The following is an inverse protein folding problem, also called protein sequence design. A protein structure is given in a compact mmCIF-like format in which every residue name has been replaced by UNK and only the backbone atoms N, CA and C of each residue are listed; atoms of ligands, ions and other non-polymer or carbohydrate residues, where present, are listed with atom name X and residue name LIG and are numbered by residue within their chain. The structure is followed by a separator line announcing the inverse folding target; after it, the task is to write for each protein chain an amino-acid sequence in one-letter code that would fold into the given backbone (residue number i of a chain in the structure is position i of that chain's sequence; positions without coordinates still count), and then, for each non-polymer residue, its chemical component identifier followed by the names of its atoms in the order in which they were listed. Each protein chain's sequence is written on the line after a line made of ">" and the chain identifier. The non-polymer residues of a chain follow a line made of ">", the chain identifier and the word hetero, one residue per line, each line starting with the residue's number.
data_IF_511652848179
#
_entry.id   IF_511652848179
#
_cell.length_a   1.000
_cell.length_b   1.000
_cell.length_c   1.000
_cell.angle_alpha   90.00
_cell.angle_beta   90.00
_cell.angle_gamma   90.00
#
_symmetry.space_group_name_H-M   'P 1'
#
loop_
_entity.id
_entity.type
_entity.pdbx_description
1 polymer ?
#
# COMPACT_ATOMS: atom_id res chain seq x y z
N UNK A 1 -11.87 -28.99 -6.23
CA UNK A 1 -12.21 -27.49 -5.17
C UNK A 1 -13.57 -27.31 -5.34
N UNK A 2 -14.02 -26.98 -4.17
CA UNK A 2 -15.51 -26.83 -4.18
C UNK A 2 -15.64 -24.86 -4.34
N UNK A 3 -16.64 -24.53 -5.02
CA UNK A 3 -16.92 -23.23 -5.23
C UNK A 3 -15.83 -22.03 -4.31
N UNK A 4 -16.47 -22.32 -2.92
CA UNK A 4 -15.57 -21.45 -2.04
C UNK A 4 -14.69 -21.41 -1.91
N UNK A 5 -13.44 -22.54 -1.99
CA UNK A 5 -12.06 -22.94 -1.71
C UNK A 5 -11.83 -22.24 -3.24
N UNK A 6 -12.32 -21.89 -4.09
CA UNK A 6 -11.72 -21.65 -5.81
C UNK A 6 -11.52 -20.04 -5.21
N UNK A 7 -13.13 -19.19 -4.78
CA UNK A 7 -13.40 -17.96 -4.45
C UNK A 7 -12.20 -17.44 -3.57
N UNK A 8 -11.67 -18.32 -2.70
CA UNK A 8 -9.97 -17.88 -1.65
C UNK A 8 -8.88 -18.09 -2.39
N UNK A 9 -8.54 -18.30 -3.18
CA UNK A 9 -7.66 -18.41 -4.31
C UNK A 9 -7.07 -16.94 -4.63
N UNK A 10 -5.39 -16.60 -4.58
CA UNK A 10 -5.54 -15.27 -5.47
C UNK A 10 -5.52 -15.79 -6.67
N UNK A 11 -5.06 -14.43 -7.70
CA UNK A 11 -5.14 -13.89 -8.96
C UNK A 11 -4.35 -14.92 -10.05
N UNK A 12 -3.01 -15.23 -9.32
CA UNK A 12 -2.34 -16.45 -9.68
C UNK A 12 -2.84 -17.82 -9.68
N UNK A 13 -3.40 -18.49 -8.57
CA UNK A 13 -4.06 -19.50 -8.15
C UNK A 13 -5.50 -19.55 -9.66
N UNK A 14 -6.09 -19.00 -9.45
CA UNK A 14 -7.63 -18.70 -10.39
C UNK A 14 -6.57 -19.16 -12.01
N UNK A 15 -6.17 -18.11 -12.17
CA UNK A 15 -5.27 -18.35 -13.34
C UNK A 15 -4.48 -19.69 -13.84
N UNK A 16 -4.08 -20.35 -12.71
CA UNK A 16 -3.31 -21.60 -12.92
C UNK A 16 -4.22 -22.32 -12.85
N UNK A 17 -5.45 -22.33 -12.16
CA UNK A 17 -6.50 -23.90 -12.45
C UNK A 17 -7.32 -23.25 -13.99
N UNK A 18 -7.08 -22.17 -14.38
CA UNK A 18 -7.51 -22.68 -15.80
C UNK A 18 -6.66 -22.83 -17.02
N UNK A 19 -5.73 -22.40 -16.82
CA UNK A 19 -4.10 -23.57 -17.67
C UNK A 19 -4.30 -24.43 -17.35
N UNK A 20 -4.44 -25.30 -16.24
CA UNK A 20 -4.27 -26.65 -16.01
C UNK A 20 -5.58 -27.32 -16.54
N UNK A 21 -6.84 -26.67 -16.59
CA UNK A 21 -8.10 -27.51 -16.96
C UNK A 21 -7.90 -28.21 -18.70
N UNK A 22 -8.04 -29.44 -18.50
CA UNK A 22 -8.04 -30.22 -19.15
C UNK A 22 -9.27 -30.03 -20.43
N UNK A 23 -10.60 -29.79 -20.35
CA UNK A 23 -11.98 -29.95 -20.21
C UNK A 23 -12.53 -28.68 -20.66
N UNK A 24 -13.14 -28.35 -22.19
CA UNK A 24 -13.68 -27.33 -22.01
C UNK A 24 -14.91 -26.48 -20.96
N UNK A 25 -15.67 -27.78 -20.26
CA UNK A 25 -16.68 -27.98 -19.21
C UNK A 25 -15.94 -27.58 -17.67
N UNK A 26 -14.60 -27.93 -17.72
CA UNK A 26 -13.99 -27.14 -15.97
C UNK A 26 -13.35 -25.74 -16.55
N UNK A 27 -13.15 -25.68 -18.18
CA UNK A 27 -12.37 -24.29 -18.11
C UNK A 27 -13.72 -23.44 -17.74
N UNK A 28 -15.18 -23.35 -18.45
CA UNK A 28 -15.83 -22.47 -18.45
C UNK A 28 -16.41 -22.35 -16.89
N UNK A 29 -16.38 -23.18 -16.37
CA UNK A 29 -16.62 -23.47 -14.82
C UNK A 29 -15.35 -22.16 -14.18
N UNK A 30 -14.42 -23.13 -13.91
CA UNK A 30 -13.23 -22.16 -13.87
C UNK A 30 -13.46 -20.71 -13.59
N UNK A 31 -14.11 -20.19 -15.15
CA UNK A 31 -13.71 -19.06 -15.63
C UNK A 31 -14.69 -18.23 -14.95
N UNK A 32 -15.95 -19.16 -14.95
CA UNK A 32 -17.11 -18.27 -14.66
C UNK A 32 -17.02 -18.24 -12.50
N UNK A 33 -16.47 -18.92 -12.13
CA UNK A 33 -16.19 -18.70 -10.71
C UNK A 33 -14.91 -17.41 -10.45
N UNK A 34 -13.99 -17.39 -11.66
CA UNK A 34 -12.99 -16.08 -11.44
C UNK A 34 -13.72 -15.01 -11.50
N UNK A 35 -14.58 -14.99 -12.82
CA UNK A 35 -15.50 -13.46 -12.89
C UNK A 35 -16.01 -13.50 -11.72
N UNK A 36 -17.31 -14.18 -11.44
CA UNK A 36 -18.06 -14.10 -9.97
C UNK A 36 -17.15 -13.17 -9.20
N UNK A 37 -15.85 -13.95 -8.50
CA UNK A 37 -14.89 -14.13 -7.74
C UNK A 37 -14.63 -12.08 -7.66
N UNK A 38 -14.08 -11.53 -8.94
CA UNK A 38 -13.88 -10.31 -9.27
C UNK A 38 -15.22 -9.34 -9.09
N UNK A 39 -16.11 -9.72 -9.90
CA UNK A 39 -17.23 -8.94 -9.61
C UNK A 39 -18.23 -8.60 -8.39
N UNK A 40 -17.66 -9.87 -7.51
CA UNK A 40 -18.11 -9.72 -5.97
C UNK A 40 -16.92 -8.99 -5.13
N UNK A 41 -15.81 -8.96 -5.42
CA UNK A 41 -15.02 -8.39 -4.65
C UNK A 41 -15.18 -6.91 -4.96
N UNK A 42 -15.17 -6.53 -6.91
CA UNK A 42 -15.42 -4.91 -6.87
C UNK A 42 -16.71 -4.31 -6.36
N UNK A 43 -17.99 -5.16 -6.29
CA UNK A 43 -19.24 -4.42 -5.64
C UNK A 43 -18.97 -4.54 -4.33
N UNK A 44 -18.06 -5.56 -3.44
CA UNK A 44 -17.84 -5.08 -2.02
C UNK A 44 -17.28 -3.56 -1.46
N UNK A 45 -16.29 -3.98 -2.78
CA UNK A 45 -14.95 -2.62 -2.30
C UNK A 45 -15.88 -1.77 -2.81
N UNK A 46 -16.66 -1.18 -4.07
CA UNK A 46 -17.22 -0.11 -4.02
C UNK A 46 -18.33 0.02 -2.83
N UNK A 47 -19.18 -0.68 -2.59
CA UNK A 47 -20.77 -0.27 -1.55
C UNK A 47 -19.57 -0.34 -0.33
N UNK A 48 -18.47 -0.90 -0.36
CA UNK A 48 -17.80 -0.34 1.15
C UNK A 48 -17.00 1.12 1.44
N UNK A 49 -16.56 1.49 0.24
CA UNK A 49 -16.11 2.78 0.05
C UNK A 49 -17.26 3.87 0.16
N UNK A 50 -18.24 3.14 -0.66
CA UNK A 50 -19.92 4.24 -0.87
C UNK A 50 -20.17 4.29 0.88
N UNK A 51 -20.14 3.38 1.71
CA UNK A 51 -21.08 3.65 2.60
C UNK A 51 -20.13 4.65 3.59
N UNK A 52 -18.93 4.13 3.78
CA UNK A 52 -18.27 5.31 4.66
C UNK A 52 -18.09 6.81 3.84
N UNK A 53 -18.18 7.16 2.16
CA UNK A 53 -18.39 8.14 2.14
C UNK A 53 -19.76 8.86 2.39
N UNK A 54 -21.02 8.23 2.29
CA UNK A 54 -22.16 8.40 3.06
C UNK A 54 -22.60 9.08 4.29
N UNK A 55 -21.39 7.93 4.77
CA UNK A 55 -21.88 8.58 6.78
C UNK A 55 -20.40 9.35 7.17
N UNK A 56 -19.31 9.88 6.56
CA UNK A 56 -18.52 10.42 6.73
C UNK A 56 -17.94 11.55 5.77
N UNK A 57 -18.77 12.14 4.74
CA UNK A 57 -18.95 12.84 3.57
C UNK A 57 -17.69 12.40 2.56
N UNK A 58 -18.06 12.87 1.47
CA UNK A 58 -16.97 12.20 0.49
C UNK A 58 -15.94 12.50 0.26
N UNK A 59 -15.19 14.26 1.12
CA UNK A 59 -13.68 14.32 1.71
C UNK A 59 -13.15 13.13 2.43
N UNK A 60 -13.85 12.32 3.05
CA UNK A 60 -13.57 10.67 3.50
C UNK A 60 -13.70 9.30 2.93
N UNK A 61 -14.13 9.28 1.71
CA UNK A 61 -14.26 8.48 1.05
C UNK A 61 -12.17 7.58 0.82
N UNK A 62 -11.37 8.14 1.30
CA UNK A 62 -10.47 7.39 1.45
C UNK A 62 -9.90 7.01 2.92
N UNK A 63 -10.98 7.26 3.92
CA UNK A 63 -10.90 6.46 5.34
C UNK A 63 -11.56 5.25 4.44
N UNK A 64 -12.59 5.33 3.70
CA UNK A 64 -13.09 4.14 3.35
C UNK A 64 -12.02 2.49 2.57
N UNK A 65 -11.38 3.58 1.98
CA UNK A 65 -10.09 2.83 1.40
C UNK A 65 -9.24 2.29 2.33
N UNK A 66 -8.25 2.83 3.19
CA UNK A 66 -7.88 2.53 4.21
C UNK A 66 -8.64 1.41 5.11
N UNK A 67 -9.49 1.78 5.81
CA UNK A 67 -10.05 0.95 6.54
C UNK A 67 -10.23 -0.52 6.18
N UNK A 68 -10.93 -0.67 4.77
CA UNK A 68 -10.94 -1.80 3.85
C UNK A 68 -9.53 -2.27 3.70
N UNK A 69 -8.37 -1.96 3.63
CA UNK A 69 -7.26 -2.50 2.91
C UNK A 69 -6.53 -3.14 4.07
N UNK A 70 -6.96 -2.41 5.62
CA UNK A 70 -6.61 -3.13 6.96
C UNK A 70 -6.64 -4.40 7.26
N UNK A 71 -8.66 -3.82 6.80
CA UNK A 71 -9.85 -5.40 7.18
C UNK A 71 -9.13 -6.58 6.26
N UNK A 72 -8.98 -6.56 4.93
CA UNK A 72 -8.73 -7.43 3.88
C UNK A 72 -7.13 -8.23 4.49
N UNK A 73 -6.18 -7.42 4.79
CA UNK A 73 -4.38 -8.03 5.59
C UNK A 73 -5.27 -8.69 6.82
N UNK A 74 -5.82 -7.75 8.03
CA UNK A 74 -5.45 -8.78 9.11
C UNK A 74 -6.73 -9.20 9.30
N UNK A 75 -7.71 -9.43 8.37
CA UNK A 75 -8.21 -10.72 8.54
C UNK A 75 -7.55 -12.21 8.41
N UNK A 76 -6.81 -11.77 8.11
CA UNK A 76 -5.82 -13.35 7.78
C UNK A 76 -4.35 -13.46 8.22
N UNK A 77 -3.32 -11.80 7.65
CA UNK A 77 -2.66 -11.55 8.36
C UNK A 77 -2.06 -11.27 10.26
N UNK A 78 -1.08 -11.90 10.49
CA UNK A 78 -0.66 -11.47 12.04
C UNK A 78 0.40 -10.79 12.32
N UNK A 79 0.87 -10.60 13.39
CA UNK A 79 1.86 -9.47 13.70
C UNK A 79 2.85 -10.33 14.53
N UNK A 80 2.87 -11.69 14.32
CA UNK A 80 3.98 -12.43 15.02
C UNK A 80 3.68 -12.38 16.66
N UNK A 81 2.54 -11.70 17.32
CA UNK A 81 2.74 -11.38 18.80
C UNK A 81 1.61 -11.71 19.34
N UNK A 82 1.59 -12.08 20.55
CA UNK A 82 0.26 -12.46 21.37
C UNK A 82 -0.97 -11.77 20.69
N UNK A 83 -2.36 -12.32 20.60
CA UNK A 83 -3.36 -11.82 19.93
C UNK A 83 -3.65 -10.37 20.86
N UNK A 84 -3.98 -10.61 22.10
CA UNK A 84 -3.82 -9.14 22.63
C UNK A 84 -3.64 -7.93 22.55
N UNK A 85 -2.02 -8.11 22.89
CA UNK A 85 -0.94 -6.88 21.91
C UNK A 85 -1.28 -6.54 21.09
N UNK A 86 -1.45 -7.78 20.24
CA UNK A 86 -1.80 -7.37 17.90
C UNK A 86 -2.66 -6.28 18.58
N UNK A 87 -3.87 -6.63 18.66
CA UNK A 87 -5.22 -6.03 18.77
C UNK A 87 -5.19 -4.93 19.46
N UNK A 88 -4.00 -4.38 20.37
CA UNK A 88 -3.76 -3.07 21.17
C UNK A 88 -3.02 -2.28 19.91
N UNK A 89 -1.94 -2.70 19.38
CA UNK A 89 -1.37 -2.50 18.33
C UNK A 89 -1.79 -1.95 17.21
N UNK A 90 -2.56 -2.80 16.70
CA UNK A 90 -3.67 -2.70 15.45
C UNK A 90 -4.21 -1.27 15.53
N UNK A 91 -4.88 -0.91 16.88
CA UNK A 91 -5.92 -0.14 17.06
C UNK A 91 -4.19 1.55 17.12
N UNK A 92 -3.69 1.30 17.63
CA UNK A 92 -2.35 2.35 17.93
C UNK A 92 -2.37 2.93 16.51
N UNK A 93 -1.84 1.20 15.25
CA UNK A 93 -1.54 1.91 14.32
C UNK A 93 -2.75 2.52 13.39
N UNK A 94 -4.24 2.88 13.79
CA UNK A 94 -5.38 3.63 12.96
C UNK A 94 -5.04 5.02 13.70
N UNK A 95 -4.71 5.32 15.24
CA UNK A 95 -4.14 6.62 15.37
C UNK A 95 -2.99 7.14 14.48
N UNK A 96 -2.19 6.59 14.59
CA UNK A 96 -0.96 6.92 13.84
C UNK A 96 -1.33 7.35 12.58
N UNK A 97 -1.99 6.39 12.20
CA UNK A 97 -2.24 7.11 10.57
C UNK A 97 -3.33 7.89 10.82
N UNK A 98 -4.03 8.64 11.46
CA UNK A 98 -4.99 9.62 11.49
C UNK A 98 -4.32 10.62 11.74
N UNK A 99 -3.41 10.83 13.10
CA UNK A 99 -3.36 11.73 13.74
C UNK A 99 -1.59 12.37 12.81
N UNK A 100 -1.03 11.91 12.70
CA UNK A 100 0.75 11.88 12.12
C UNK A 100 0.25 12.49 10.75
N UNK A 101 -0.52 11.73 10.21
CA UNK A 101 -0.51 12.79 8.54
C UNK A 101 -1.21 14.07 8.68
N UNK A 102 -1.84 14.53 9.25
CA UNK A 102 -2.55 15.78 9.53
C UNK A 102 -1.38 16.23 10.53
N UNK A 103 -1.03 16.26 11.32
CA UNK A 103 -0.11 17.18 11.94
C UNK A 103 0.97 17.13 11.03
N UNK A 104 1.71 16.56 10.30
CA UNK A 104 3.27 16.38 9.37
C UNK A 104 2.57 17.93 8.15
N UNK A 105 1.27 17.66 7.82
CA UNK A 105 0.69 18.63 6.77
C UNK A 105 0.57 20.46 7.39
N UNK A 106 0.58 20.32 8.44
CA UNK A 106 0.60 21.46 9.20
C UNK A 106 2.25 22.07 9.74
N UNK A 107 3.23 21.27 9.28
CA UNK A 107 4.74 21.56 9.40
C UNK A 107 5.41 22.01 8.03
N UNK A 108 6.80 22.53 8.34
CA UNK A 108 7.39 22.64 7.20
C UNK A 108 7.56 21.33 6.53
N UNK A 109 7.91 20.65 5.22
CA UNK A 109 8.23 19.33 4.62
C UNK A 109 9.58 18.58 5.30
N UNK A 110 10.34 19.31 5.61
CA UNK A 110 11.29 18.98 6.84
C UNK A 110 11.15 18.46 8.08
N UNK A 111 9.93 19.81 8.48
CA UNK A 111 10.02 18.83 9.89
C UNK A 111 8.38 18.07 10.27
N UNK A 112 7.75 18.02 8.85
CA UNK A 112 6.57 17.10 8.81
C UNK A 112 7.59 15.71 8.41
N UNK A 113 8.87 15.87 7.38
CA UNK A 113 10.01 14.60 7.57
C UNK A 113 10.12 13.55 8.81
N UNK A 114 10.35 14.58 9.51
CA UNK A 114 10.83 14.10 10.84
C UNK A 114 9.85 13.00 11.66
N UNK A 115 8.51 13.84 11.58
CA UNK A 115 7.23 13.22 11.72
C UNK A 115 7.00 12.28 11.01
N UNK A 116 7.02 12.46 9.87
CA UNK A 116 6.88 10.95 9.09
C UNK A 116 7.64 9.85 9.23
N UNK A 117 8.99 9.71 9.58
CA UNK A 117 9.92 9.04 10.05
C UNK A 117 9.81 8.36 11.52
N UNK A 118 9.23 8.94 12.05
CA UNK A 118 9.52 8.93 13.56
C UNK A 118 7.37 7.64 13.83
N UNK A 119 6.83 8.30 13.01
CA UNK A 119 5.45 7.41 12.65
C UNK A 119 5.66 5.97 11.86
N UNK A 120 6.31 6.42 10.80
CA UNK A 120 6.23 4.97 9.72
C UNK A 120 7.82 3.92 10.54
N UNK A 121 8.17 4.57 11.36
CA UNK A 121 9.18 3.60 12.11
C UNK A 121 8.22 2.40 12.95
N UNK A 122 7.53 3.86 14.04
CA UNK A 122 6.04 2.60 14.60
C UNK A 122 5.61 1.62 14.09
N UNK A 123 5.04 1.96 12.52
CA UNK A 123 4.00 1.01 11.83
C UNK A 123 5.05 0.28 11.06
N UNK A 124 5.83 0.16 10.54
CA UNK A 124 6.63 -1.03 10.07
C UNK A 124 7.71 -2.04 10.81
N UNK A 125 8.21 -1.34 11.97
CA UNK A 125 9.21 -2.10 13.51
C UNK A 125 7.80 -3.29 14.10
N UNK A 126 7.34 -2.86 14.25
CA UNK A 126 6.28 -3.27 15.30
C UNK A 126 5.17 -3.55 13.98
N UNK A 127 4.72 -3.48 12.93
CA UNK A 127 3.69 -3.87 11.92
C UNK A 127 4.27 -5.05 10.87
N UNK A 128 5.23 -5.21 11.29
CA UNK A 128 5.64 -6.66 9.97
C UNK A 128 6.99 -6.78 10.95
N UNK A 129 6.77 -8.23 11.68
CA UNK A 129 7.93 -8.96 12.02
C UNK A 129 8.08 -9.98 10.91
N UNK A 130 7.42 -10.49 10.19
CA UNK A 130 7.87 -11.34 8.78
C UNK A 130 7.41 -10.37 7.86
N UNK A 131 8.54 -10.00 6.72
CA UNK A 131 8.33 -9.44 5.72
C UNK A 131 7.54 -10.25 4.29
N UNK A 132 7.59 -11.48 4.42
CA UNK A 132 6.89 -12.23 3.46
C UNK A 132 5.29 -11.91 3.73
N UNK A 133 4.62 -11.62 4.43
CA UNK A 133 3.33 -10.87 4.82
C UNK A 133 3.12 -9.68 4.36
N UNK A 134 3.67 -8.99 4.22
CA UNK A 134 3.67 -7.39 3.36
C UNK A 134 2.76 -7.01 4.86
N UNK A 135 2.66 -6.77 5.41
CA UNK A 135 1.45 -6.12 6.40
C UNK A 135 1.64 -4.43 6.48
N UNK A 136 3.21 -4.46 6.38
CA UNK A 136 3.94 -2.84 6.31
C UNK A 136 3.40 -2.13 5.23
N UNK A 137 3.43 -3.08 4.26
CA UNK A 137 2.89 -1.54 2.58
C UNK A 137 1.58 -1.32 2.73
N UNK A 138 0.57 -2.14 3.51
CA UNK A 138 -0.78 -1.57 3.52
C UNK A 138 -0.84 -0.54 4.90
N UNK A 139 0.08 -0.50 5.58
CA UNK A 139 -0.03 0.08 6.92
C UNK A 139 0.38 1.27 6.38
N UNK A 140 1.74 1.44 5.63
CA UNK A 140 2.15 2.63 5.19
C UNK A 140 1.88 3.14 4.05
N UNK A 141 1.20 2.24 3.11
CA UNK A 141 -0.14 2.75 1.90
C UNK A 141 -1.20 3.55 2.43
N UNK A 142 -1.86 2.90 3.75
CA UNK A 142 -2.72 3.88 4.49
C UNK A 142 -2.41 5.34 5.13
N UNK A 143 -1.45 5.00 5.64
CA UNK A 143 -0.60 6.30 5.70
C UNK A 143 -0.14 7.35 4.82
N UNK A 144 0.63 7.31 3.51
CA UNK A 144 0.38 8.43 2.60
C UNK A 144 -0.96 8.45 2.02
N UNK A 145 -2.07 7.92 2.12
CA UNK A 145 -3.38 8.30 1.11
C UNK A 145 -3.74 9.55 2.34
N UNK A 146 -3.69 8.87 3.58
CA UNK A 146 -4.20 10.00 4.47
C UNK A 146 -3.55 11.41 4.71
N UNK A 147 -2.00 11.21 4.47
CA UNK A 147 -1.24 12.50 3.86
C UNK A 147 -1.41 13.06 2.84
N UNK A 148 -2.06 11.96 1.64
CA UNK A 148 -1.96 13.24 0.33
C UNK A 148 -3.09 13.72 0.27
N UNK A 149 -4.68 13.32 0.95
CA UNK A 149 -5.84 13.78 0.60
C UNK A 149 -6.77 14.17 2.60
N UNK A 150 -5.22 15.03 2.95
CA UNK A 150 -5.91 15.71 3.84
C UNK A 150 -6.91 16.81 4.04
N UNK A 151 -7.53 17.28 5.44
CA UNK A 151 -8.85 17.11 5.52
C UNK A 151 -8.77 18.51 6.59
N UNK A 152 -9.57 19.36 6.85
CA UNK A 152 -9.48 20.19 8.08
C UNK A 152 -10.98 20.11 8.51
N UNK A 153 -11.26 20.82 9.58
CA UNK A 153 -12.50 21.41 10.23
C UNK A 153 -13.62 19.80 10.35
N UNK A 154 -14.57 20.64 10.09
CA UNK A 154 -15.91 19.29 10.18
C UNK A 154 -15.22 17.82 9.38
N UNK A 155 -14.82 18.09 8.58
CA UNK A 155 -14.29 16.71 7.68
C UNK A 155 -13.16 16.31 8.29
N UNK A 156 -12.29 16.72 9.26
CA UNK A 156 -11.50 16.38 9.87
C UNK A 156 -12.20 15.27 10.85
N UNK A 157 -13.40 15.83 11.86
CA UNK A 157 -13.64 15.20 12.73
C UNK A 157 -14.64 14.10 12.50
N UNK A 158 -14.94 13.90 10.86
CA UNK A 158 -15.74 12.28 10.72
C UNK A 158 -14.53 11.91 10.08
N UNK A 159 -13.37 12.60 9.99
CA UNK A 159 -12.12 11.45 9.33
C UNK A 159 -11.92 10.51 10.32
N UNK A 160 -11.69 11.58 11.93
CA UNK A 160 -11.37 10.83 13.04
C UNK A 160 -12.74 9.56 13.92
N UNK A 161 -13.58 10.18 13.28
CA UNK A 161 -14.67 8.84 13.71
C UNK A 161 -15.25 8.01 12.68
N UNK A 162 -14.94 7.79 11.68
CA UNK A 162 -14.67 7.06 10.43
C UNK A 162 -13.83 5.84 10.83
N UNK A 163 -12.19 6.92 11.25
CA UNK A 163 -11.19 5.75 11.57
C UNK A 163 -11.04 5.56 13.04
N UNK A 164 -11.80 5.58 14.22
CA UNK A 164 -12.32 5.00 15.19
C UNK A 164 -12.96 3.77 14.76
N UNK A 165 -14.32 3.92 14.25
CA UNK A 165 -15.37 3.09 13.68
C UNK A 165 -14.57 1.92 13.08
N UNK A 166 -13.30 2.10 11.77
CA UNK A 166 -12.90 1.40 11.18
C UNK A 166 -11.82 0.51 12.42
N UNK A 167 -10.99 1.38 13.29
CA UNK A 167 -10.20 0.81 13.58
C UNK A 167 -10.78 -0.85 14.70
N UNK A 168 -11.83 -0.45 15.53
CA UNK A 168 -12.98 -1.22 16.15
C UNK A 168 -13.43 -2.00 15.15
N UNK A 169 -14.07 -2.13 14.20
CA UNK A 169 -13.94 -3.11 13.28
C UNK A 169 -13.03 -4.12 13.04
N UNK A 170 -11.58 -3.55 12.44
CA UNK A 170 -10.46 -3.93 12.15
C UNK A 170 -9.78 -5.29 13.36
N UNK A 171 -10.23 -4.43 14.48
CA UNK A 171 -9.60 -5.32 15.77
C UNK A 171 -10.10 -6.45 15.89
N UNK A 172 -11.85 -5.74 16.03
CA UNK A 172 -13.04 -7.26 15.99
C UNK A 172 -12.67 -8.43 15.50
N UNK A 173 -12.62 -7.91 13.93
CA UNK A 173 -12.35 -9.21 12.84
C UNK A 173 -10.89 -10.01 12.99
N UNK A 174 -10.06 -9.35 13.31
CA UNK A 174 -8.66 -9.51 13.47
C UNK A 174 -8.52 -10.59 15.00
N UNK A 175 -8.83 -9.81 16.00
CA UNK A 175 -9.04 -10.85 17.45
C UNK A 175 -10.12 -11.89 17.11
N UNK A 176 -10.97 -12.15 16.28
CA UNK A 176 -11.96 -13.36 16.29
C UNK A 176 -11.45 -14.23 15.71
N UNK A 177 -10.41 -13.99 14.33
CA UNK A 177 -9.61 -14.65 13.66
C UNK A 177 -8.64 -15.27 14.38
N UNK A 178 -8.11 -14.68 15.03
CA UNK A 178 -6.93 -14.78 15.13
C UNK A 178 -6.92 -15.40 16.97
N UNK A 179 -7.96 -15.30 17.64
CA UNK A 179 -7.57 -15.35 19.11
C UNK A 179 -7.22 -16.60 19.77
N UNK A 180 -7.50 -17.89 18.89
CA UNK A 180 -7.54 -19.34 18.90
C UNK A 180 -6.12 -19.63 18.59
N UNK A 181 -5.34 -18.81 18.32
CA UNK A 181 -3.76 -18.94 17.89
C UNK A 181 -2.88 -18.46 19.08
N UNK A 182 -1.64 -19.82 18.94
CA UNK A 182 -1.17 -19.81 19.97
C UNK A 182 0.58 -19.40 19.29
N UNK A 183 1.06 -17.77 20.45
CA UNK A 183 1.80 -17.33 19.77
C UNK A 183 2.94 -17.18 20.91
N UNK A 184 4.44 -17.41 20.46
CA UNK A 184 5.37 -17.73 21.79
C UNK A 184 6.14 -16.18 21.72
N UNK A 185 5.81 -15.30 21.03
CA UNK A 185 6.22 -13.83 21.10
C UNK A 185 5.17 -12.87 21.76
N UNK A 186 5.90 -11.96 22.91
CA UNK A 186 4.92 -10.62 22.80
C UNK A 186 6.12 -9.60 22.31
N UNK A 187 5.16 -8.64 22.54
CA UNK A 187 5.90 -7.19 22.34
C UNK A 187 7.27 -6.78 22.70
N UNK A 188 8.00 -6.83 23.72
CA UNK A 188 9.01 -6.65 24.11
C UNK A 188 9.79 -7.70 23.39
N UNK A 189 9.78 -8.90 23.23
CA UNK A 189 10.83 -9.67 22.22
C UNK A 189 10.52 -9.19 20.92
N UNK A 190 9.92 -8.28 20.11
CA UNK A 190 10.31 -7.54 18.89
C UNK A 190 11.08 -6.76 19.12
N UNK A 191 11.20 -5.82 20.36
CA UNK A 191 12.30 -5.34 20.67
C UNK A 191 14.01 -5.48 21.21
N UNK A 192 13.63 -6.84 21.63
CA UNK A 192 14.82 -7.93 21.85
C UNK A 192 15.67 -8.49 20.67
N UNK A 193 14.29 -8.64 19.83
CA UNK A 193 14.93 -9.10 18.18
C UNK A 193 15.37 -8.14 17.13
N UNK A 194 15.21 -6.59 17.66
CA UNK A 194 16.08 -5.66 16.74
C UNK A 194 17.32 -6.21 16.80
N UNK A 195 18.21 -6.23 15.60
CA UNK A 195 18.91 -6.16 15.45
C UNK A 195 19.89 -5.71 13.79
N UNK A 196 20.33 -4.60 13.62
CA UNK A 196 20.69 -3.86 13.31
C UNK A 196 21.88 -4.48 12.37
N UNK A 197 22.10 -5.38 12.55
CA UNK A 197 22.87 -6.50 11.35
C UNK A 197 21.82 -7.40 10.54
N UNK A 198 20.60 -7.23 11.05
CA UNK A 198 19.84 -8.68 10.45
C UNK A 198 19.43 -7.65 8.99
N UNK A 199 19.20 -8.64 8.05
CA UNK A 199 18.37 -8.41 7.00
C UNK A 199 17.23 -7.66 7.05
N UNK A 200 16.40 -8.08 7.89
CA UNK A 200 14.95 -7.47 8.23
C UNK A 200 14.95 -6.12 8.96
N UNK A 201 15.96 -5.75 9.70
CA UNK A 201 16.40 -4.78 10.52
C UNK A 201 16.26 -3.38 9.45
N UNK A 202 17.03 -3.83 8.29
CA UNK A 202 18.25 -3.15 7.38
C UNK A 202 16.76 -2.94 6.54
N UNK A 203 16.56 -3.71 5.77
CA UNK A 203 15.16 -2.97 5.14
C UNK A 203 13.87 -2.46 5.81
N UNK A 204 13.81 -2.37 6.82
CA UNK A 204 12.59 -1.40 7.50
C UNK A 204 13.25 -0.28 7.89
N UNK A 205 14.58 -0.08 8.63
CA UNK A 205 14.89 1.09 8.34
C UNK A 205 15.29 1.67 7.42
N UNK A 206 15.69 1.28 6.24
CA UNK A 206 15.67 1.49 4.71
C UNK A 206 13.85 2.21 3.92
N UNK A 207 13.52 1.43 4.68
CA UNK A 207 11.59 2.38 4.21
C UNK A 207 11.26 3.30 5.31
N UNK A 208 12.04 2.90 6.52
CA UNK A 208 11.53 4.37 7.35
C UNK A 208 12.19 5.74 6.94
N UNK A 209 13.16 5.48 6.33
CA UNK A 209 14.38 6.59 6.21
C UNK A 209 13.53 6.94 4.61
N UNK A 210 14.00 6.04 3.36
CA UNK A 210 13.32 6.95 2.18
C UNK A 210 11.93 7.07 1.81
N UNK A 211 11.13 6.74 2.77
CA UNK A 211 9.30 6.89 1.84
C UNK A 211 9.41 8.51 2.30
N UNK A 212 9.89 8.91 3.85
CA UNK A 212 9.57 10.33 4.13
C UNK A 212 10.57 11.29 3.07
N UNK A 213 11.79 10.96 3.47
CA UNK A 213 13.03 11.77 2.46
C UNK A 213 12.06 11.80 1.04
N UNK A 214 11.81 10.82 -0.07
CA UNK A 214 11.40 11.05 -0.99
C UNK A 214 10.33 11.99 -0.74
N UNK A 215 9.57 12.02 -0.16
CA UNK A 215 8.45 12.66 0.07
C UNK A 215 8.48 14.26 0.41
N UNK A 216 9.51 14.35 1.07
CA UNK A 216 10.23 15.64 1.67
C UNK A 216 10.41 16.35 0.76
N UNK A 217 11.34 15.68 -0.64
CA UNK A 217 11.75 15.74 -1.39
C UNK A 217 10.79 16.91 -2.84
N UNK A 218 9.73 15.63 -3.08
CA UNK A 218 8.81 16.13 -3.67
C UNK A 218 8.19 17.61 -3.53
N UNK A 219 7.58 17.26 -1.96
CA UNK A 219 7.16 18.64 -1.25
C UNK A 219 7.58 19.79 -1.26
N UNK A 220 9.53 20.37 -1.48
CA UNK A 220 10.30 21.11 -1.61
C UNK A 220 10.63 21.64 -2.72
N UNK A 221 10.05 20.61 -4.16
CA UNK A 221 10.58 20.93 -5.18
C UNK A 221 8.56 21.33 -5.46
N UNK A 222 7.84 21.35 -4.79
CA UNK A 222 6.27 21.83 -4.92
C UNK A 222 5.53 20.87 -6.10
N UNK A 223 5.73 19.73 -5.75
CA UNK A 223 4.89 18.48 -6.69
C UNK A 223 3.92 18.20 -6.26
N UNK A 224 2.85 18.72 -6.96
CA UNK A 224 1.30 18.55 -6.70
C UNK A 224 1.36 17.07 -6.29
N UNK A 225 0.39 16.44 -5.01
CA UNK A 225 0.35 15.09 -4.34
C UNK A 225 0.95 14.17 -4.48
N UNK A 226 2.51 14.91 -4.13
CA UNK A 226 3.74 14.20 -3.61
C UNK A 226 3.42 13.06 -2.98
N UNK A 227 2.62 12.92 -2.18
CA UNK A 227 2.66 11.31 -2.09
C UNK A 227 2.27 10.43 -2.89
N UNK A 228 2.24 10.26 -4.14
CA UNK A 228 2.37 9.63 -5.15
C UNK A 228 3.77 9.14 -5.13
N UNK A 229 4.46 10.20 -5.18
CA UNK A 229 6.18 9.53 -4.90
C UNK A 229 6.46 8.73 -3.60
N UNK A 230 6.10 8.94 -2.61
CA UNK A 230 6.29 8.11 -1.59
C UNK A 230 5.58 6.52 -1.44
N UNK A 231 4.24 6.51 -2.55
CA UNK A 231 3.81 5.31 -2.87
C UNK A 231 4.45 4.82 -3.74
N UNK A 232 4.90 5.17 -4.56
CA UNK A 232 5.78 4.58 -5.45
C UNK A 232 7.41 3.87 -4.91
N UNK A 233 8.01 4.83 -4.13
CA UNK A 233 9.09 4.49 -3.12
C UNK A 233 8.70 3.14 -2.61
N UNK A 234 7.85 3.56 -1.28
CA UNK A 234 7.21 2.47 -0.36
C UNK A 234 7.22 0.79 -1.19
N UNK A 235 6.56 0.90 -2.39
CA UNK A 235 6.16 -0.20 -3.54
C UNK A 235 6.91 -1.07 -3.23
N UNK A 236 8.49 -0.07 -4.38
CA UNK A 236 9.62 -0.78 -4.87
C UNK A 236 10.44 -1.82 -3.44
N UNK A 237 10.62 -1.01 -2.73
CA UNK A 237 11.07 -1.56 -1.41
C UNK A 237 11.39 -2.67 -0.97
N UNK A 238 11.87 -3.71 -1.72
CA UNK A 238 11.69 -5.20 -0.76
C UNK A 238 12.78 -5.38 -0.16
N UNK A 239 12.60 -6.60 0.22
CA UNK A 239 13.66 -7.02 1.56
C UNK A 239 14.78 -7.59 0.35
N UNK A 240 14.67 -8.05 -0.58
CA UNK A 240 15.46 -8.35 -1.83
C UNK A 240 16.03 -7.42 -2.81
N UNK A 241 17.00 -7.15 -3.07
CA UNK A 241 17.30 -6.05 -4.13
C UNK A 241 17.11 -6.66 -5.82
N UNK A 242 17.19 -7.58 -5.84
CA UNK A 242 16.37 -8.54 -7.17
C UNK A 242 14.80 -8.37 -7.13
N UNK A 243 14.56 -8.72 -6.04
CA UNK A 243 13.26 -8.34 -6.66
C UNK A 243 12.89 -6.50 -6.62
N UNK A 244 13.36 -5.92 -5.69
CA UNK A 244 13.31 -4.60 -5.89
C UNK A 244 13.28 -4.24 -7.32
N UNK A 245 14.85 -4.68 -7.74
CA UNK A 245 14.87 -4.15 -9.65
C UNK A 245 14.00 -4.74 -10.09
N UNK A 246 13.34 -6.17 -10.32
CA UNK A 246 12.56 -6.20 -10.85
C UNK A 246 11.57 -5.32 -10.56
N UNK A 247 10.74 -4.55 -9.38
CA UNK A 247 9.50 -4.12 -9.26
C UNK A 247 9.34 -2.64 -9.85
N UNK A 248 10.79 -1.81 -9.49
CA UNK A 248 11.35 -0.93 -9.91
C UNK A 248 10.95 -1.01 -11.68
N UNK A 249 11.19 -1.76 -12.50
CA UNK A 249 11.43 -1.74 -13.83
C UNK A 249 9.53 -1.80 -14.11
N UNK A 250 9.20 -2.97 -13.64
CA UNK A 250 8.02 -3.04 -13.96
C UNK A 250 6.64 -2.22 -13.54
N UNK A 251 7.37 -1.32 -12.37
CA UNK A 251 6.60 0.15 -11.94
C UNK A 251 6.86 1.04 -13.19
N UNK A 252 7.47 1.36 -13.96
CA UNK A 252 8.12 2.22 -14.93
C UNK A 252 7.71 1.84 -15.76
N UNK A 253 7.50 1.11 -16.52
CA UNK A 253 6.64 0.42 -17.83
C UNK A 253 5.37 0.24 -17.43
N UNK A 254 5.45 -0.63 -16.33
CA UNK A 254 3.55 -0.76 -16.27
C UNK A 254 2.91 0.63 -15.79
N UNK A 255 3.41 1.77 -15.26
CA UNK A 255 2.64 3.14 -15.46
C UNK A 255 2.95 3.63 -16.80
N UNK A 256 3.94 4.16 -17.56
CA UNK A 256 3.90 4.44 -19.08
C UNK A 256 2.78 3.94 -19.69
N UNK A 257 2.66 2.64 -19.83
CA UNK A 257 1.61 1.90 -20.45
C UNK A 257 0.16 2.38 -20.44
N UNK A 258 0.53 2.27 -18.60
CA UNK A 258 -1.55 2.83 -18.15
C UNK A 258 -1.63 4.23 -18.46
N UNK A 259 -0.68 5.25 -18.41
CA UNK A 259 -0.92 5.91 -18.76
C UNK A 259 -1.19 6.72 -20.50
N UNK A 260 -0.29 5.61 -20.81
CA UNK A 260 -0.23 5.39 -22.58
C UNK A 260 -2.46 4.91 -22.89
N UNK A 261 -2.89 3.45 -22.40
CA UNK A 261 -3.42 3.30 -22.58
C UNK A 261 -4.73 4.72 -21.62
N UNK A 262 -4.69 5.23 -20.46
CA UNK A 262 -5.93 5.81 -20.56
C UNK A 262 -5.72 6.98 -21.47
N UNK A 263 -5.04 7.41 -21.99
CA UNK A 263 -4.64 8.73 -22.33
C UNK A 263 -5.63 8.57 -23.89
N UNK A 264 -5.53 7.19 -24.46
CA UNK A 264 -6.20 6.52 -25.60
C UNK A 264 -7.73 6.23 -25.30
N UNK A 265 -8.00 5.69 -23.95
CA UNK A 265 -9.42 5.73 -23.36
C UNK A 265 -10.41 7.12 -23.78
N UNK A 266 -9.40 8.25 -23.02
CA UNK A 266 -9.55 8.99 -22.67
C UNK A 266 -10.30 9.90 -24.07
N UNK A 267 -9.75 10.23 -25.39
CA UNK A 267 -9.92 10.53 -26.55
C UNK A 267 -10.90 9.84 -27.08
N UNK A 268 -11.37 8.10 -26.62
CA UNK A 268 -11.89 7.32 -27.54
C UNK A 268 -13.27 7.31 -26.65
N UNK A 269 -13.38 8.06 -25.43
CA UNK A 269 -14.79 7.99 -24.55
C UNK A 269 -15.22 8.90 -24.74
N UNK A 270 -16.72 9.77 -24.66
CA UNK A 270 -17.29 10.52 -24.04
C UNK A 270 -17.06 11.04 -22.86
N UNK A 271 -16.70 12.01 -22.37
CA UNK A 271 -16.75 12.51 -21.07
C UNK A 271 -17.32 12.26 -20.00
N UNK A 272 -18.49 11.72 -20.40
CA UNK A 272 -19.34 11.30 -19.25
C UNK A 272 -19.42 9.61 -18.59
N UNK A 273 -18.37 9.41 -19.26
CA UNK A 273 -17.39 8.05 -18.78
C UNK A 273 -16.19 8.31 -18.18
N UNK A 274 -15.34 9.05 -18.14
CA UNK A 274 -14.39 9.51 -17.86
C UNK A 274 -13.74 9.19 -16.04
N UNK A 275 -15.16 9.05 -14.92
CA UNK A 275 -14.62 8.89 -13.88
C UNK A 275 -15.19 7.22 -13.73
N UNK A 276 -15.34 6.71 -14.67
CA UNK A 276 -15.67 5.12 -14.80
C UNK A 276 -14.58 4.34 -15.08
N UNK A 277 -13.76 4.81 -15.98
CA UNK A 277 -12.09 5.02 -16.40
C UNK A 277 -11.44 4.41 -14.83
N UNK A 278 -11.76 5.13 -13.79
CA UNK A 278 -10.90 4.63 -12.61
C UNK A 278 -11.54 3.36 -12.19
N UNK A 279 -12.90 2.62 -12.21
CA UNK A 279 -13.30 1.84 -12.05
C UNK A 279 -12.62 0.39 -13.20
N UNK A 280 -12.71 0.74 -14.45
CA UNK A 280 -12.24 -0.16 -15.28
C UNK A 280 -10.82 -0.55 -14.53
N UNK A 281 -9.93 0.63 -14.13
CA UNK A 281 -8.69 0.33 -13.36
C UNK A 281 -9.02 -0.73 -12.21
N UNK A 282 -9.84 -0.46 -11.57
CA UNK A 282 -10.09 -1.36 -10.26
C UNK A 282 -10.12 -3.19 -10.76
N UNK A 283 -11.42 -3.30 -12.14
CA UNK A 283 -11.50 -4.66 -12.63
C UNK A 283 -10.29 -5.11 -12.77
N UNK A 284 -9.84 -4.19 -13.61
CA UNK A 284 -8.17 -4.76 -14.24
C UNK A 284 -6.85 -5.25 -13.43
N UNK A 285 -7.24 -4.10 -12.09
CA UNK A 285 -6.04 -5.05 -10.89
C UNK A 285 -6.89 -6.02 -10.74
N UNK A 286 -8.53 -6.46 -10.46
CA UNK A 286 -8.75 -7.36 -10.41
C UNK A 286 -8.40 -8.84 -10.95
N UNK A 287 -8.04 -8.29 -12.54
CA UNK A 287 -7.47 -9.42 -13.31
C UNK A 287 -6.53 -9.49 -12.81
N UNK A 288 -5.04 -8.82 -12.37
CA UNK A 288 -4.10 -8.87 -12.65
C UNK A 288 -3.05 -9.91 -11.23
N UNK A 289 -2.72 -10.97 -12.05
CA UNK A 289 -2.10 -12.02 -11.45
C UNK A 289 -0.14 -10.93 -11.17
N UNK A 290 -0.09 -10.61 -11.85
CA UNK A 290 1.46 -10.06 -11.71
C UNK A 290 1.58 -8.64 -11.64
N UNK A 291 3.22 -8.23 -11.49
CA UNK A 291 2.84 -6.72 -10.99
C UNK A 291 3.29 -5.27 -11.50
N UNK A 292 3.18 -5.91 -13.08
CA UNK A 292 3.77 -5.17 -13.69
C UNK A 292 2.16 -4.75 -14.67
N UNK A 293 1.05 -5.98 -14.85
CA UNK A 293 -0.47 -5.51 -15.08
C UNK A 293 -1.19 -4.25 -13.87
N UNK A 294 -1.05 -4.67 -12.76
CA UNK A 294 -1.80 -4.16 -11.30
C UNK A 294 -0.49 -2.39 -11.39
N UNK A 295 0.15 -2.49 -11.80
CA UNK A 295 1.01 -1.01 -12.12
C UNK A 295 -0.08 -0.33 -13.38
N UNK A 296 -0.21 -1.00 -14.35
CA UNK A 296 -0.94 -0.26 -15.71
C UNK A 296 -2.16 0.04 -14.98
N UNK A 297 -2.86 -0.90 -14.54
CA UNK A 297 -4.68 -0.74 -14.40
C UNK A 297 -4.64 0.03 -12.63
N UNK A 298 -3.56 0.28 -11.90
CA UNK A 298 -3.56 1.45 -11.16
C UNK A 298 -3.49 3.12 -11.30
N UNK A 299 -3.19 2.41 -12.51
CA UNK A 299 -2.55 3.95 -13.05
C UNK A 299 -4.19 4.60 -13.67
N UNK A 300 -4.66 4.05 -13.95
CA UNK A 300 -5.97 4.89 -14.17
C UNK A 300 -7.26 5.16 -13.09
N UNK A 301 -7.00 4.27 -11.76
CA UNK A 301 -7.33 5.33 -10.95
C UNK A 301 -7.10 6.35 -10.77
N UNK A 302 -5.93 6.68 -10.54
CA UNK A 302 -4.82 7.62 -10.38
C UNK A 302 -5.26 8.73 -11.09
N UNK A 303 -5.11 8.84 -12.60
CA UNK A 303 -5.47 9.70 -14.20
C UNK A 303 -6.84 10.00 -13.57
N UNK A 304 -7.70 9.26 -13.16
CA UNK A 304 -9.48 9.77 -13.58
C UNK A 304 -9.65 10.80 -12.74
N UNK A 305 -8.71 10.85 -11.27
CA UNK A 305 -8.96 11.71 -9.87
C UNK A 305 -8.32 12.85 -10.50
N UNK A 306 -7.20 12.34 -11.13
CA UNK A 306 -6.28 13.91 -11.20
C UNK A 306 -6.58 14.27 -12.63
N UNK A 307 -7.29 14.15 -13.44
CA UNK A 307 -7.31 14.80 -15.09
C UNK A 307 -8.42 15.65 -14.63
N UNK A 308 -9.86 15.42 -13.76
CA UNK A 308 -10.60 16.28 -13.26
C UNK A 308 -9.83 17.61 -12.56
N UNK A 309 -8.74 17.89 -11.47
CA UNK A 309 -8.49 18.31 -11.27
C UNK A 309 -6.96 19.30 -11.93
N UNK A 310 -6.86 18.39 -12.75
CA UNK A 310 -5.04 19.17 -13.25
C UNK A 310 -4.95 19.46 -14.67
N UNK A 311 -6.16 18.79 -15.32
CA UNK A 311 -6.18 18.65 -16.87
C UNK A 311 -5.54 17.09 -17.06
N UNK A 312 -5.79 16.61 -18.49
CA UNK A 312 -5.08 15.26 -18.98
C UNK A 312 -3.68 15.80 -19.05
N UNK A 313 -2.84 16.55 -19.41
CA UNK A 313 -1.38 17.06 -19.55
C UNK A 313 -0.93 16.54 -17.99
N UNK A 314 -1.99 17.46 -16.98
CA UNK A 314 -0.82 17.79 -16.48
C UNK A 314 -0.94 16.11 -14.98
N UNK A 315 -2.21 15.67 -15.52
CA UNK A 315 -2.32 14.24 -14.72
C UNK A 315 -1.52 13.47 -15.54
N UNK A 316 -1.08 13.10 -16.70
CA UNK A 316 -0.30 12.65 -17.10
C UNK A 316 0.90 13.07 -16.61
N UNK A 317 1.45 14.01 -16.62
CA UNK A 317 2.89 14.42 -16.55
C UNK A 317 3.08 14.19 -15.23
N UNK A 318 2.01 14.43 -13.77
CA UNK A 318 2.73 14.40 -12.81
C UNK A 318 2.88 12.56 -12.28
N UNK A 319 2.24 11.49 -13.22
CA UNK A 319 2.06 10.59 -12.98
C UNK A 319 3.40 10.31 -13.46
N UNK A 320 3.88 10.20 -14.66
CA UNK A 320 5.29 9.50 -15.31
C UNK A 320 5.93 10.25 -13.83
N UNK A 321 6.36 11.61 -13.71
CA UNK A 321 7.40 12.38 -13.12
C UNK A 321 7.18 11.64 -11.46
N UNK A 322 6.25 11.60 -10.57
CA UNK A 322 6.69 11.28 -9.66
C UNK A 322 6.39 9.52 -9.49
N UNK A 323 6.08 9.07 -10.21
CA UNK A 323 5.87 7.57 -9.84
C UNK A 323 7.86 6.89 -10.76
N UNK A 324 8.40 7.74 -11.68
CA UNK A 324 9.89 7.36 -11.72
C UNK A 324 10.60 7.92 -10.86
N UNK A 325 10.61 8.93 -10.37
CA UNK A 325 11.06 9.92 -9.26
C UNK A 325 11.56 8.79 -8.12
N UNK A 326 10.23 8.62 -7.62
CA UNK A 326 9.99 7.77 -6.59
C UNK A 326 10.52 6.49 -6.65
N UNK A 327 10.61 5.73 -7.39
CA UNK A 327 11.44 4.38 -7.51
C UNK A 327 12.49 4.43 -7.93
N UNK A 328 13.05 5.49 -8.99
CA UNK A 328 14.47 5.60 -8.95
C UNK A 328 15.15 5.85 -7.57
N UNK A 329 14.76 7.32 -7.31
CA UNK A 329 15.14 7.84 -6.14
C UNK A 329 15.70 6.38 -5.25
N UNK A 330 14.01 5.74 -4.85
CA UNK A 330 14.09 4.53 -3.90
C UNK A 330 15.34 3.87 -4.24
N UNK A 331 15.42 3.02 -5.77
CA UNK A 331 16.61 2.40 -5.52
C UNK A 331 18.01 2.91 -5.30
N UNK A 332 18.14 4.50 -5.74
CA UNK A 332 19.57 4.39 -5.62
C UNK A 332 19.83 4.82 -4.10
N UNK A 333 18.34 5.12 -3.16
CA UNK A 333 18.77 5.28 -2.17
C UNK A 333 19.24 4.12 -1.13
N UNK A 334 18.25 2.87 -2.04
CA UNK A 334 18.47 1.19 -1.12
C UNK A 334 19.90 1.14 -1.14
N UNK A 335 20.52 1.10 -2.51
CA UNK A 335 21.72 0.56 -3.09
C UNK A 335 22.74 1.37 -2.00
N UNK A 336 22.89 2.83 -2.11
CA UNK A 336 24.00 3.69 -0.97
C UNK A 336 23.53 2.78 0.32
N UNK A 337 22.58 2.78 0.56
CA UNK A 337 21.92 2.72 2.10
C UNK A 337 23.38 1.26 2.59
N UNK A 338 22.60 0.14 1.76
CA UNK A 338 22.83 -1.19 2.17
C UNK A 338 24.66 -0.90 1.56
N UNK A 339 25.57 -0.24 0.95
CA UNK A 339 27.17 0.10 0.97
C UNK A 339 27.28 0.61 1.96
N UNK A 340 26.63 1.28 3.01
CA UNK A 340 27.28 1.97 4.06
C UNK A 340 26.91 1.22 5.05
N UNK A 341 25.91 0.20 5.25
CA UNK A 341 25.89 -0.83 5.86
C UNK A 341 26.75 -1.93 5.93
N UNK A 342 27.46 -2.31 4.39
CA UNK A 342 28.04 -3.83 4.36
C UNK A 342 29.49 -3.21 4.82
N UNK A 343 29.91 -1.81 4.68
CA UNK A 343 31.39 -1.28 4.96
C UNK A 343 31.08 -1.33 6.34
N UNK A 344 30.22 -0.57 7.23
CA UNK A 344 30.40 -0.80 9.06
C UNK A 344 30.61 -1.98 9.17
N UNK A 345 29.85 -2.95 8.79
CA UNK A 345 30.67 -4.52 9.29
C UNK A 345 31.65 -5.08 8.97
N UNK A 346 32.32 -5.00 8.10
CA UNK A 346 33.75 -4.67 7.19
C UNK A 346 34.36 -3.89 8.62
N UNK A 347 34.31 -3.13 8.78
CA UNK A 347 35.04 -2.58 10.32
C UNK A 347 35.05 -3.01 11.17
N UNK A 348 34.02 -3.03 11.60
CA UNK A 348 33.67 -3.65 13.11
C UNK A 348 34.27 -5.32 13.18
N UNK A 349 34.31 -6.49 11.98
CA UNK A 349 35.07 -7.24 11.71
C UNK A 349 36.82 -7.08 12.38
N UNK A 350 37.25 -5.66 11.39
CA UNK A 350 38.79 -5.28 11.57
C UNK A 350 39.12 -5.02 12.86
N UNK A 351 38.06 -4.50 13.43
CA UNK A 351 38.56 -4.15 14.80
C UNK A 351 38.31 -4.76 16.27
N UNK A 352 37.46 -5.95 16.00
CA UNK A 352 37.61 -6.99 16.94
C UNK A 352 38.82 -8.41 16.57
N UNK A 353 39.48 -8.00 15.37
CA UNK A 353 40.43 -8.88 15.06
C UNK A 353 41.32 -8.38 15.79
N UNK A 354 41.76 -7.25 15.73
CA UNK A 354 43.15 -6.66 16.36
C UNK A 354 43.02 -7.06 17.63
#
# INVERSE_FOLDING_TARGET
>A
MTFYQELQLNQAGSKNLLKKSETLKEKLYHMWVYLVKIAVTMAFCFFFVSIFSILFGNENSIVGVVVLLCLMVFRNADLGIHTGQSTMLLALFFVIMTVCPHLANQFSPVLGMLLNIAALAVLILFGCHNPFMFNQSTLVLGYLLLYGYDVTGKSYQMRLVGMALGAALTCFVFYRNHKNRTYKRNLKDLIQEFDITSSRTKWQICQILCVPIVLCIAEICNMPRAMWAGIAAMSAILPFMEDMHYRVRKRIVGNIAGVICFTVLYFLLPSSIYAYIGILGGIGVGFSAQYGWQAVFNTFGALAIAAETYGLQGAVSLRVIQNVFGVVFALAFCVIFYWFMSKKKESEMTVHAE
#
